data_IF_240734846213
#
_entry.id   IF_240734846213
#
_cell.length_a   1.000
_cell.length_b   1.000
_cell.length_c   1.000
_cell.angle_alpha   90.00
_cell.angle_beta   90.00
_cell.angle_gamma   90.00
#
_symmetry.space_group_name_H-M   'P 1'
#
loop_
_entity.id
_entity.type
_entity.pdbx_description
1 polymer ?
#
# COMPACT_ATOMS: atom_id res chain seq x y z
N UNK A 1 -28.15 7.33 -8.50
CA UNK A 1 -27.31 6.97 -8.16
C UNK A 1 -26.01 6.62 -9.38
N UNK A 2 -26.73 6.42 -10.46
CA UNK A 2 -25.51 6.59 -11.93
C UNK A 2 -24.57 7.62 -11.83
N UNK A 3 -25.31 9.03 -11.60
CA UNK A 3 -24.81 10.73 -11.65
C UNK A 3 -23.78 10.35 -10.86
N UNK A 4 -24.30 10.03 -9.25
CA UNK A 4 -23.02 10.23 -8.45
C UNK A 4 -22.07 9.66 -8.09
N UNK A 5 -21.96 8.33 -8.87
CA UNK A 5 -20.78 7.22 -9.49
C UNK A 5 -19.96 8.03 -10.27
N UNK A 6 -20.72 8.30 -11.28
CA UNK A 6 -19.67 9.17 -11.93
C UNK A 6 -19.34 10.43 -11.99
N UNK A 7 -19.73 11.43 -11.19
CA UNK A 7 -19.05 12.38 -10.32
C UNK A 7 -17.92 11.88 -9.53
N UNK A 8 -18.25 11.08 -8.48
CA UNK A 8 -17.39 10.15 -7.66
C UNK A 8 -16.30 9.86 -8.27
N UNK A 9 -15.80 8.90 -10.00
CA UNK A 9 -15.25 8.97 -10.46
C UNK A 9 -14.69 10.26 -11.57
N UNK A 10 -15.09 10.85 -12.23
CA UNK A 10 -15.06 11.89 -12.94
C UNK A 10 -14.28 13.12 -12.23
N UNK A 11 -14.36 13.59 -11.12
CA UNK A 11 -13.95 15.00 -10.76
C UNK A 11 -12.72 14.27 -9.97
N UNK A 12 -12.26 13.63 -9.14
CA UNK A 12 -10.70 13.48 -8.90
C UNK A 12 -10.39 12.83 -10.23
N UNK A 13 -10.90 12.11 -11.26
CA UNK A 13 -9.52 11.92 -12.41
C UNK A 13 -9.18 13.00 -13.53
N UNK A 14 -10.05 14.32 -13.19
CA UNK A 14 -9.68 15.35 -13.67
C UNK A 14 -9.06 16.44 -12.86
N UNK A 15 -9.44 16.16 -11.49
CA UNK A 15 -8.07 16.81 -10.66
C UNK A 15 -6.88 16.34 -10.81
N UNK A 16 -6.51 14.79 -10.81
CA UNK A 16 -5.08 14.06 -10.76
C UNK A 16 -4.78 14.65 -12.21
N UNK A 17 -5.49 14.63 -13.55
CA UNK A 17 -4.72 15.18 -14.51
C UNK A 17 -4.60 16.59 -14.61
N UNK A 18 -4.84 17.59 -13.68
CA UNK A 18 -4.59 19.23 -13.88
C UNK A 18 -3.41 19.21 -12.73
N UNK A 19 -3.53 18.24 -11.76
CA UNK A 19 -2.37 18.24 -10.67
C UNK A 19 -0.42 17.54 -11.12
N UNK A 20 -1.07 16.94 -12.00
CA UNK A 20 0.36 15.92 -12.66
C UNK A 20 1.07 16.41 -14.02
N UNK A 21 -0.16 17.58 -14.27
CA UNK A 21 0.26 18.04 -15.55
C UNK A 21 0.79 19.32 -15.43
N UNK A 22 2.31 19.48 -16.02
CA UNK A 22 3.30 20.41 -16.24
C UNK A 22 2.32 21.67 -16.54
N UNK A 23 2.62 23.14 -15.62
CA UNK A 23 1.63 24.52 -16.23
C UNK A 23 1.79 24.95 -17.39
N UNK A 24 2.77 24.83 -18.53
CA UNK A 24 3.06 25.03 -19.55
C UNK A 24 2.62 24.06 -20.78
N UNK A 25 2.12 22.81 -20.81
CA UNK A 25 1.49 21.72 -21.21
C UNK A 25 -0.17 21.76 -20.59
N UNK A 26 -0.40 22.26 -19.62
CA UNK A 26 -1.53 21.41 -18.87
C UNK A 26 -3.39 21.80 -20.00
N UNK A 27 -3.21 23.00 -20.64
CA UNK A 27 -4.42 23.60 -21.22
C UNK A 27 -4.50 22.65 -22.44
N UNK A 28 -3.27 22.29 -23.28
CA UNK A 28 -3.07 21.46 -24.31
C UNK A 28 -3.50 19.94 -23.66
N UNK A 29 -3.18 19.20 -22.57
CA UNK A 29 -3.85 17.96 -22.05
C UNK A 29 -4.90 18.26 -21.83
N UNK A 30 -5.34 19.17 -21.04
CA UNK A 30 -7.36 19.18 -20.90
C UNK A 30 -7.78 18.96 -22.93
N UNK A 31 -7.25 20.18 -23.37
CA UNK A 31 -7.87 20.12 -24.63
C UNK A 31 -7.82 18.73 -25.44
N UNK A 32 -6.51 17.71 -25.28
CA UNK A 32 -6.79 16.58 -25.69
C UNK A 32 -7.51 15.55 -24.97
N UNK A 33 -7.91 15.78 -24.14
CA UNK A 33 -8.82 14.60 -23.33
C UNK A 33 -10.00 15.38 -23.48
N UNK A 34 -10.84 16.66 -23.39
CA UNK A 34 -11.85 17.11 -24.08
C UNK A 34 -12.74 16.34 -25.07
N UNK A 35 -11.28 16.29 -26.29
CA UNK A 35 -11.22 15.96 -27.65
C UNK A 35 -11.48 14.59 -27.75
N UNK A 36 -10.84 13.48 -27.18
CA UNK A 36 -10.66 11.87 -26.65
C UNK A 36 -12.30 11.82 -26.27
N UNK A 37 -12.59 12.59 -24.82
CA UNK A 37 -14.19 12.43 -24.56
C UNK A 37 -15.43 12.94 -25.51
N UNK A 38 -15.38 13.67 -26.26
CA UNK A 38 -16.12 14.35 -27.48
C UNK A 38 -16.19 12.94 -28.55
N UNK A 39 -14.56 12.12 -29.21
CA UNK A 39 -14.65 11.21 -29.72
C UNK A 39 -15.55 9.66 -28.92
N UNK A 40 -15.09 9.70 -27.84
CA UNK A 40 -15.69 8.66 -27.32
C UNK A 40 -17.32 8.79 -26.55
N UNK A 41 -18.04 9.84 -26.86
CA UNK A 41 -19.31 10.28 -26.80
C UNK A 41 -20.01 10.34 -28.18
N UNK A 42 -19.09 10.02 -29.36
CA UNK A 42 -19.84 9.87 -30.42
C UNK A 42 -19.67 8.15 -30.98
N UNK A 43 -18.82 7.54 -30.52
CA UNK A 43 -18.46 6.07 -30.44
C UNK A 43 -19.68 5.67 -29.81
N UNK A 44 -19.81 5.33 -28.47
CA UNK A 44 -20.65 5.16 -27.76
C UNK A 44 -22.54 5.59 -27.69
N UNK A 45 -22.83 7.05 -28.18
CA UNK A 45 -24.26 6.91 -29.03
C UNK A 45 -24.15 6.30 -30.21
N UNK A 46 -23.44 5.30 -31.21
CA UNK A 46 -23.43 5.06 -32.41
C UNK A 46 -23.61 3.68 -31.81
N UNK A 47 -22.80 3.07 -31.05
CA UNK A 47 -22.68 1.67 -30.52
C UNK A 47 -24.43 1.09 -29.63
N UNK A 48 -24.41 2.18 -28.57
CA UNK A 48 -25.98 2.31 -28.19
C UNK A 48 -27.39 2.57 -29.45
N UNK A 49 -27.10 3.20 -30.55
CA UNK A 49 -28.13 3.53 -31.24
C UNK A 49 -27.69 2.23 -32.32
N UNK A 50 -26.78 0.99 -32.76
CA UNK A 50 -26.86 0.27 -33.40
C UNK A 50 -27.63 -0.95 -32.63
N UNK A 51 -27.44 -0.98 -31.41
CA UNK A 51 -27.75 -2.37 -30.36
C UNK A 51 -29.49 -1.83 -30.39
N UNK A 52 -29.88 -0.27 -30.17
CA UNK A 52 -31.19 -0.41 -29.78
C UNK A 52 -31.97 -1.02 -31.29
N UNK A 53 -31.15 -0.74 -32.88
CA UNK A 53 -32.02 -0.68 -33.84
C UNK A 53 -31.70 -2.40 -33.85
N UNK A 54 -30.97 -3.23 -33.75
CA UNK A 54 -30.86 -4.47 -33.57
C UNK A 54 -31.70 -5.54 -32.18
N UNK A 55 -32.65 -4.21 -31.83
CA UNK A 55 -33.69 -5.01 -31.08
C UNK A 55 -33.37 -5.17 -29.54
N UNK A 56 -32.55 -4.68 -28.89
CA UNK A 56 -31.76 -4.52 -27.70
C UNK A 56 -32.69 -3.59 -26.91
N UNK A 57 -33.36 -4.12 -25.51
CA UNK A 57 -33.97 -3.22 -24.47
C UNK A 57 -33.05 -2.16 -24.01
N UNK A 58 -33.58 -1.36 -23.62
CA UNK A 58 -32.43 -0.28 -22.50
C UNK A 58 -31.54 -0.48 -21.41
N UNK A 59 -32.70 -1.90 -20.93
CA UNK A 59 -31.73 -2.16 -19.87
C UNK A 59 -30.79 -3.52 -20.20
N UNK A 60 -30.57 -3.53 -21.84
CA UNK A 60 -29.68 -4.47 -21.91
C UNK A 60 -28.38 -3.68 -22.40
N UNK A 61 -28.61 -2.53 -23.07
CA UNK A 61 -27.79 -1.35 -23.49
C UNK A 61 -26.70 -1.36 -22.27
N UNK A 62 -27.78 -0.82 -21.17
CA UNK A 62 -27.13 -0.74 -20.17
C UNK A 62 -26.25 -1.59 -19.15
N UNK A 63 -26.43 -2.72 -19.01
CA UNK A 63 -25.87 -4.35 -19.02
C UNK A 63 -24.28 -4.11 -20.09
N UNK A 64 -24.56 -4.26 -21.38
CA UNK A 64 -23.69 -4.36 -21.86
C UNK A 64 -22.23 -3.39 -21.48
N UNK A 65 -22.85 -2.08 -21.29
CA UNK A 65 -22.15 -1.17 -20.68
C UNK A 65 -21.22 -1.54 -20.05
N UNK A 66 -22.01 -1.93 -18.73
CA UNK A 66 -21.47 -2.23 -17.32
C UNK A 66 -20.57 -3.23 -17.44
N UNK A 67 -20.72 -4.07 -18.18
CA UNK A 67 -19.58 -5.26 -18.34
C UNK A 67 -18.75 -4.56 -19.24
N UNK A 68 -18.65 -3.70 -20.30
CA UNK A 68 -17.84 -3.34 -21.12
C UNK A 68 -16.98 -2.46 -20.03
N UNK A 69 -17.47 -1.51 -19.00
CA UNK A 69 -16.55 -0.95 -18.05
C UNK A 69 -15.75 -1.48 -17.41
N UNK A 70 -16.49 -3.15 -16.53
CA UNK A 70 -15.90 -3.44 -15.94
C UNK A 70 -14.96 -4.27 -16.23
N UNK A 71 -14.70 -4.70 -17.89
CA UNK A 71 -13.56 -5.51 -18.39
C UNK A 71 -12.65 -4.04 -18.50
N UNK A 72 -12.90 -2.97 -18.96
CA UNK A 72 -11.88 -1.97 -19.12
C UNK A 72 -11.10 -1.75 -17.70
N UNK A 73 -12.57 -2.14 -16.57
CA UNK A 73 -11.62 -1.32 -15.00
C UNK A 73 -11.04 -2.68 -14.56
N UNK A 74 -10.65 -3.99 -14.76
CA UNK A 74 -9.96 -4.93 -14.88
C UNK A 74 -9.03 -4.52 -15.44
N UNK A 75 -8.99 -4.48 -16.70
CA UNK A 75 -7.53 -4.29 -17.57
C UNK A 75 -6.63 -3.12 -16.91
N UNK A 76 -7.10 -1.89 -16.71
CA UNK A 76 -6.73 -0.83 -15.55
C UNK A 76 -5.83 -1.05 -14.61
N UNK A 77 -6.83 -1.97 -13.27
CA UNK A 77 -6.24 -2.30 -12.64
C UNK A 77 -4.69 -3.41 -12.49
N UNK A 78 -5.20 -3.85 -13.50
CA UNK A 78 -3.80 -5.00 -13.96
C UNK A 78 -2.75 -4.20 -14.27
N UNK A 79 -2.92 -3.15 -14.97
CA UNK A 79 -1.99 -2.41 -14.95
C UNK A 79 -1.07 -1.55 -14.11
N UNK A 80 -2.50 -1.15 -13.03
CA UNK A 80 -1.68 -0.23 -11.82
C UNK A 80 -2.34 -0.90 -10.15
N UNK A 81 -1.99 -1.85 -10.21
CA UNK A 81 -2.52 -3.34 -8.99
C UNK A 81 -2.39 -2.35 -8.13
N UNK A 82 -1.13 -2.15 -7.68
CA UNK A 82 -0.53 -1.34 -6.34
C UNK A 82 -2.03 0.50 -5.47
N UNK A 83 -2.08 0.86 -6.89
CA UNK A 83 -3.33 1.77 -6.74
C UNK A 83 -4.65 0.89 -6.01
N UNK A 84 -5.17 0.42 -6.80
CA UNK A 84 -6.06 -0.60 -6.65
C UNK A 84 -6.09 -1.18 -5.13
N UNK A 85 -4.80 -2.07 -4.54
CA UNK A 85 -4.90 -2.11 -3.24
C UNK A 85 -4.78 -1.45 -2.54
N UNK A 86 -3.87 -0.42 -2.79
CA UNK A 86 -4.05 0.91 -1.39
C UNK A 86 -5.79 1.37 -1.36
N UNK A 87 -6.37 1.41 -2.40
CA UNK A 87 -7.52 1.92 -1.91
C UNK A 87 -8.34 0.70 -1.42
N UNK A 88 -8.15 -0.46 -1.56
CA UNK A 88 -8.63 -1.73 -1.10
C UNK A 88 -8.46 -1.26 0.58
N UNK A 89 -6.96 -1.64 1.04
CA UNK A 89 -6.64 -1.05 2.09
C UNK A 89 -7.18 0.25 3.08
N UNK A 90 -7.24 1.00 2.04
CA UNK A 90 -7.94 2.08 2.94
C UNK A 90 -9.75 2.11 3.04
N UNK A 91 -10.22 1.40 2.17
CA UNK A 91 -11.62 1.15 2.63
C UNK A 91 -11.76 0.29 3.79
N UNK A 92 -11.02 -1.14 3.65
CA UNK A 92 -10.67 -2.13 4.88
C UNK A 92 -10.49 -1.48 6.24
N UNK A 93 -9.64 -0.24 5.84
CA UNK A 93 -8.98 -0.33 7.00
C UNK A 93 -10.21 0.68 7.97
N UNK A 94 -11.40 1.40 7.35
CA UNK A 94 -12.33 2.27 7.73
C UNK A 94 -13.07 1.02 7.86
N UNK A 95 -13.62 0.27 7.64
CA UNK A 95 -14.65 -0.81 7.86
C UNK A 95 -14.42 -1.60 8.68
N UNK A 96 -13.68 -2.17 9.09
CA UNK A 96 -12.54 -2.91 9.90
C UNK A 96 -12.64 -2.40 11.34
N UNK A 97 -11.50 -1.27 11.42
CA UNK A 97 -10.98 -0.31 12.10
C UNK A 97 -11.23 1.20 12.03
N UNK A 98 -11.36 1.54 13.39
CA UNK A 98 -11.20 3.28 13.41
C UNK A 98 -9.77 3.40 13.47
N UNK A 99 -9.69 3.43 11.67
CA UNK A 99 -7.86 3.90 11.92
C UNK A 99 -8.03 5.44 12.08
N UNK A 100 -6.90 5.65 12.71
CA UNK A 100 -6.53 7.45 12.66
C UNK A 100 -5.06 6.91 12.84
N UNK A 101 -4.45 8.21 11.88
CA UNK A 101 -3.52 7.93 11.67
C UNK A 101 -2.30 9.54 12.39
N UNK A 102 -1.65 9.64 12.72
CA UNK A 102 -0.67 10.86 13.21
C UNK A 102 0.08 11.34 12.88
N UNK A 103 1.20 12.37 12.65
CA UNK A 103 2.12 12.53 11.52
C UNK A 103 2.61 11.81 10.57
N UNK A 104 1.31 11.74 9.55
CA UNK A 104 1.21 11.34 8.24
C UNK A 104 2.42 12.02 7.26
N UNK A 105 2.02 13.32 7.91
CA UNK A 105 3.15 14.50 7.23
C UNK A 105 4.93 14.29 7.32
N UNK A 106 5.21 13.40 8.18
CA UNK A 106 6.12 12.61 8.08
C UNK A 106 7.00 11.88 6.88
N UNK A 107 5.76 11.21 6.27
CA UNK A 107 6.11 10.00 5.40
C UNK A 107 5.82 10.99 4.12
N UNK A 108 7.15 10.74 3.39
CA UNK A 108 7.75 11.26 2.39
C UNK A 108 7.15 11.48 1.31
N UNK A 109 6.19 12.03 0.55
CA UNK A 109 5.60 12.21 -0.67
C UNK A 109 6.15 12.00 -2.25
N UNK A 110 7.74 12.35 -1.74
CA UNK A 110 8.64 11.64 -2.74
C UNK A 110 10.32 11.73 -2.11
N UNK A 111 11.00 10.80 -3.28
CA UNK A 111 12.23 10.38 -2.76
C UNK A 111 12.19 9.27 -2.12
N UNK A 112 13.58 8.39 -2.00
CA UNK A 112 13.44 7.18 -0.88
C UNK A 112 13.19 7.43 0.39
N UNK A 113 12.61 6.64 1.18
CA UNK A 113 12.93 6.61 2.78
C UNK A 113 12.42 5.28 2.88
N UNK A 114 13.17 4.83 4.54
CA UNK A 114 12.47 3.55 4.78
C UNK A 114 11.74 3.76 6.21
N UNK A 115 10.71 3.17 6.08
CA UNK A 115 9.40 3.46 7.12
C UNK A 115 9.35 2.00 8.07
N UNK A 116 10.29 2.54 8.99
CA UNK A 116 10.11 1.47 10.64
C UNK A 116 9.30 1.32 11.15
N UNK A 117 8.52 -0.15 11.38
CA UNK A 117 7.51 -0.26 12.15
C UNK A 117 7.09 -1.20 13.60
N UNK A 118 6.82 -1.79 14.34
CA UNK A 118 6.60 -3.00 15.05
C UNK A 118 5.67 -3.40 14.31
N UNK A 119 5.22 -4.97 14.55
CA UNK A 119 4.77 -5.75 13.70
C UNK A 119 3.81 -6.86 14.77
N UNK A 120 2.95 -6.46 15.08
CA UNK A 120 1.67 -7.07 15.96
C UNK A 120 0.79 -7.78 15.29
N UNK A 121 0.93 -7.63 13.82
CA UNK A 121 -0.95 -7.58 13.48
C UNK A 121 -0.39 -8.74 11.65
N UNK A 122 -1.05 -9.44 10.96
CA UNK A 122 -0.82 -9.88 9.74
C UNK A 122 -1.49 -9.04 8.63
N UNK A 123 -2.08 -7.62 9.51
CA UNK A 123 -2.52 -6.83 8.43
C UNK A 123 -1.63 -5.18 8.54
N UNK A 124 -0.65 -5.72 9.43
CA UNK A 124 0.15 -4.28 9.40
C UNK A 124 0.43 -3.54 8.01
N UNK A 125 0.91 -4.58 7.31
CA UNK A 125 1.65 -3.79 5.94
C UNK A 125 -0.15 -3.41 5.31
N UNK A 126 -1.10 -3.98 5.83
CA UNK A 126 -2.04 -3.03 4.87
C UNK A 126 -2.83 -1.65 5.45
N UNK A 127 -2.59 -1.75 6.66
CA UNK A 127 -2.41 -0.35 7.27
C UNK A 127 -1.58 0.24 6.93
N UNK A 128 -0.08 0.26 7.01
CA UNK A 128 1.17 1.17 6.50
C UNK A 128 0.31 1.73 4.82
N UNK A 129 -0.17 0.87 4.14
CA UNK A 129 -0.69 1.18 3.13
C UNK A 129 -1.79 2.41 2.62
N UNK A 130 -2.46 2.15 3.72
CA UNK A 130 -3.51 3.05 3.46
C UNK A 130 -3.44 4.13 4.15
N UNK A 131 -2.34 4.79 5.34
CA UNK A 131 -2.17 5.62 5.51
C UNK A 131 -1.09 6.05 4.54
N UNK A 132 0.02 5.60 3.70
CA UNK A 132 0.93 6.04 2.91
C UNK A 132 0.27 6.63 1.56
N UNK A 133 0.93 8.05 0.90
CA UNK A 133 0.11 8.96 0.30
C UNK A 133 0.76 8.24 -1.39
N UNK A 134 1.74 7.15 -0.80
CA UNK A 134 2.18 6.86 -2.25
C UNK A 134 2.80 5.39 -1.94
N UNK A 135 2.69 4.27 -2.92
CA UNK A 135 3.24 3.04 -3.21
C UNK A 135 4.02 2.70 -2.31
N UNK A 136 3.95 1.28 -1.44
CA UNK A 136 5.29 0.82 -0.66
C UNK A 136 5.72 0.06 -0.81
N UNK A 137 7.09 -0.59 -1.00
CA UNK A 137 7.21 -1.99 -1.29
C UNK A 137 7.43 -2.40 0.34
N UNK A 138 7.52 -3.72 0.69
CA UNK A 138 7.36 -4.87 2.25
C UNK A 138 8.40 -5.49 1.87
N UNK A 139 9.11 -6.31 3.04
CA UNK A 139 9.73 -7.58 3.18
C UNK A 139 8.92 -8.28 3.81
N UNK A 140 8.65 -9.61 3.09
CA UNK A 140 7.75 -10.31 3.80
C UNK A 140 8.69 -11.90 3.80
N UNK A 141 7.72 -12.76 4.59
CA UNK A 141 8.45 -14.01 4.42
C UNK A 141 8.02 -14.70 3.10
N UNK A 142 9.21 -15.61 2.86
CA UNK A 142 9.05 -16.20 1.35
C UNK A 142 7.93 -16.93 1.03
N UNK A 143 7.51 -18.05 2.20
CA UNK A 143 6.40 -18.57 2.41
C UNK A 143 4.99 -18.41 2.35
N UNK A 144 5.20 -17.05 2.06
CA UNK A 144 3.75 -16.43 2.01
C UNK A 144 3.83 -16.36 0.57
N UNK A 145 4.67 -16.61 -0.05
CA UNK A 145 4.64 -16.37 -1.44
C UNK A 145 3.90 -17.89 -2.28
N UNK A 146 4.41 -18.82 -1.44
CA UNK A 146 4.03 -20.19 -2.15
C UNK A 146 2.63 -20.69 -1.53
N UNK A 147 1.75 -19.65 -0.68
CA UNK A 147 0.23 -19.71 -1.23
C UNK A 147 -0.33 -19.32 -2.02
N UNK A 148 -1.24 -20.38 -2.97
CA UNK A 148 -1.99 -19.88 -4.07
C UNK A 148 -3.26 -18.50 -3.47
N UNK A 149 -2.68 -17.68 -5.01
CA UNK A 149 -4.15 -16.62 -4.58
C UNK A 149 -2.99 -15.15 -3.68
N UNK A 150 -2.63 -15.89 -2.68
CA UNK A 150 -1.92 -14.88 -1.94
C UNK A 150 -1.07 -14.46 -2.37
N UNK A 151 0.14 -15.35 -2.67
CA UNK A 151 1.22 -15.33 -2.98
C UNK A 151 1.38 -14.50 -4.63
N UNK A 152 0.22 -13.96 -5.23
CA UNK A 152 0.12 -13.68 -6.55
C UNK A 152 -0.38 -12.23 -6.01
N UNK A 153 -0.98 -11.72 -5.25
CA UNK A 153 -1.79 -10.76 -4.30
C UNK A 153 -0.69 -9.94 -4.05
N UNK A 154 0.16 -10.45 -3.14
CA UNK A 154 1.76 -9.63 -2.96
C UNK A 154 3.02 -9.55 -3.55
N UNK A 155 2.33 -10.23 -4.85
CA UNK A 155 3.60 -10.01 -5.71
C UNK A 155 2.93 -8.78 -6.51
N UNK A 156 1.36 -8.40 -6.68
CA UNK A 156 1.26 -7.06 -7.13
C UNK A 156 1.25 -6.16 -6.07
N UNK A 157 1.21 -6.52 -4.81
CA UNK A 157 1.73 -5.61 -3.53
C UNK A 157 2.91 -4.93 -3.78
N UNK A 158 3.45 -5.63 -4.92
CA UNK A 158 5.23 -5.04 -4.66
C UNK A 158 6.09 -5.49 -3.14
N UNK A 159 5.55 -6.87 -2.71
CA UNK A 159 5.97 -7.53 -1.87
C UNK A 159 7.36 -8.28 -2.13
N UNK A 160 8.18 -7.99 -1.05
CA UNK A 160 9.67 -8.29 -1.73
C UNK A 160 10.11 -9.77 -0.67
N UNK A 161 10.23 -11.01 -1.35
CA UNK A 161 10.23 -12.08 -0.36
C UNK A 161 11.40 -12.15 0.46
N UNK A 162 11.19 -12.58 1.44
CA UNK A 162 13.11 -12.67 2.20
C UNK A 162 12.69 -13.95 3.24
N UNK A 163 14.06 -14.37 3.01
CA UNK A 163 14.11 -15.75 3.93
C UNK A 163 14.98 -15.47 5.33
N UNK A 164 14.86 -16.06 5.90
CA UNK A 164 16.73 -16.46 6.73
C UNK A 164 17.48 -16.91 6.24
N UNK A 165 18.63 -16.22 6.49
CA UNK A 165 20.02 -16.48 6.20
C UNK A 165 20.43 -17.83 6.24
N UNK A 166 20.09 -18.32 7.17
CA UNK A 166 20.54 -20.14 7.70
C UNK A 166 19.48 -20.89 6.37
N UNK A 167 18.60 -20.70 6.37
CA UNK A 167 17.25 -21.19 5.71
C UNK A 167 17.71 -21.18 4.26
N UNK A 168 17.93 -20.26 3.59
CA UNK A 168 18.05 -19.59 2.28
C UNK A 168 18.84 -18.63 1.88
N UNK A 169 20.25 -18.45 1.70
CA UNK A 169 21.04 -17.64 1.39
C UNK A 169 21.26 -16.68 0.45
N UNK A 170 20.87 -17.40 -0.82
CA UNK A 170 20.32 -16.74 -1.93
C UNK A 170 19.16 -15.90 -2.16
N UNK A 171 17.81 -16.46 -1.61
CA UNK A 171 16.96 -15.32 -1.30
C UNK A 171 17.07 -14.45 -0.45
N UNK A 172 17.74 -14.11 0.40
CA UNK A 172 18.06 -13.62 1.98
C UNK A 172 19.19 -12.21 0.73
N UNK A 173 19.87 -12.71 -0.02
CA UNK A 173 20.92 -11.90 -0.71
C UNK A 173 19.93 -10.95 -1.63
N UNK A 174 19.01 -11.80 -2.32
CA UNK A 174 17.92 -11.17 -3.46
C UNK A 174 17.26 -9.89 -2.67
N UNK A 175 16.83 -10.43 -1.26
CA UNK A 175 15.80 -9.31 -0.84
C UNK A 175 16.58 -8.05 -0.47
N UNK A 176 17.60 -8.20 0.01
CA UNK A 176 18.62 -7.33 0.38
C UNK A 176 18.76 -6.00 -0.97
N UNK A 177 19.06 -7.19 -1.85
CA UNK A 177 19.71 -6.34 -3.16
C UNK A 177 18.27 -5.52 -3.50
N UNK A 178 17.60 -6.25 -3.45
CA UNK A 178 15.96 -5.46 -4.02
C UNK A 178 15.73 -4.18 -3.31
N UNK A 179 16.17 -4.44 -1.75
CA UNK A 179 15.58 -3.48 -1.13
C UNK A 179 16.30 -2.17 -1.33
N UNK A 180 17.16 -2.49 -1.71
CA UNK A 180 18.26 -1.34 -1.94
C UNK A 180 18.11 -0.41 -3.58
N UNK A 181 17.73 -1.26 -4.31
CA UNK A 181 17.32 -1.11 -5.86
C UNK A 181 16.02 -0.26 -5.62
N UNK A 182 15.16 -0.72 -4.59
CA UNK A 182 13.63 0.26 -4.28
C UNK A 182 14.12 1.40 -4.28
N UNK A 183 14.87 1.73 -3.03
CA UNK A 183 15.47 3.17 -2.46
C UNK A 183 16.14 4.19 -3.52
N UNK A 184 17.23 3.26 -4.34
CA UNK A 184 17.40 3.89 -5.63
C UNK A 184 16.67 4.36 -7.02
N UNK A 185 15.56 3.54 -6.85
CA UNK A 185 14.43 3.94 -7.47
C UNK A 185 13.74 5.05 -6.87
N UNK A 186 13.80 5.93 -5.62
CA UNK A 186 13.18 6.66 -4.67
C UNK A 186 12.15 6.38 -4.24
N UNK A 187 11.93 5.24 -4.73
CA UNK A 187 10.25 4.24 -3.71
C UNK A 187 10.63 4.34 -2.07
N UNK A 188 9.66 4.08 -1.40
CA UNK A 188 9.58 4.10 0.09
C UNK A 188 9.28 2.70 0.07
N UNK A 189 10.03 2.12 1.41
CA UNK A 189 10.63 0.41 1.76
C UNK A 189 9.88 0.69 3.34
N UNK A 190 9.27 -0.18 3.38
CA UNK A 190 8.54 -0.47 4.54
C UNK A 190 9.58 -1.95 5.22
N UNK A 191 9.68 -1.82 6.57
CA UNK A 191 10.51 -2.69 7.13
C UNK A 191 10.11 -3.14 8.53
N UNK A 192 9.42 -4.41 9.44
CA UNK A 192 9.63 -4.54 10.51
C UNK A 192 10.74 -5.43 11.29
N UNK A 193 11.51 -4.26 11.82
CA UNK A 193 13.22 -4.89 12.29
C UNK A 193 12.82 -5.38 13.30
N UNK A 194 11.97 -6.04 13.74
CA UNK A 194 11.63 -7.01 14.70
C UNK A 194 11.35 -8.81 14.29
N UNK A 195 11.56 -8.65 12.91
CA UNK A 195 11.84 -9.93 12.12
C UNK A 195 10.41 -11.02 12.30
N UNK A 196 9.33 -10.77 12.82
CA UNK A 196 8.62 -11.54 12.98
C UNK A 196 7.38 -10.69 13.74
N UNK A 197 6.29 -10.90 13.80
CA UNK A 197 5.15 -10.73 14.80
C UNK A 197 5.36 -11.30 16.06
N UNK A 198 4.69 -10.11 17.00
CA UNK A 198 4.86 -10.54 18.07
C UNK A 198 4.29 -11.52 19.02
N UNK A 199 4.90 -11.94 19.79
CA UNK A 199 3.93 -13.45 20.54
C UNK A 199 3.09 -13.02 21.64
N UNK A 200 3.33 -11.90 22.27
CA UNK A 200 3.19 -11.18 23.43
C UNK A 200 2.11 -9.81 23.50
N UNK A 201 2.52 -9.17 22.29
CA UNK A 201 2.33 -8.14 22.39
C UNK A 201 3.17 -6.83 22.44
N UNK A 202 4.28 -7.21 23.01
CA UNK A 202 5.29 -6.22 23.41
C UNK A 202 6.16 -5.76 22.22
N UNK A 203 6.62 -4.98 22.25
CA UNK A 203 7.77 -4.63 21.26
C UNK A 203 9.53 -5.31 21.41
N UNK A 204 9.44 -5.99 20.08
CA UNK A 204 10.62 -7.28 20.37
C UNK A 204 11.87 -6.58 19.86
N UNK A 205 13.06 -7.14 19.98
CA UNK A 205 14.34 -6.03 19.62
C UNK A 205 14.38 -6.22 18.55
N UNK A 206 15.14 -5.47 17.88
CA UNK A 206 15.07 -4.66 16.52
C UNK A 206 16.52 -5.15 16.07
N UNK A 207 16.73 -5.88 14.97
CA UNK A 207 17.55 -6.86 14.48
C UNK A 207 18.56 -5.73 13.45
N UNK A 208 19.52 -6.33 12.97
CA UNK A 208 20.39 -5.54 12.50
C UNK A 208 20.33 -5.48 10.92
N UNK A 209 18.82 -6.21 10.33
CA UNK A 209 18.58 -6.33 8.63
C UNK A 209 18.20 -4.90 8.20
N UNK A 210 17.58 -4.25 9.02
CA UNK A 210 17.88 -2.44 8.68
C UNK A 210 19.09 -1.83 8.24
N UNK A 211 20.18 -2.32 9.46
CA UNK A 211 21.68 -1.46 8.77
C UNK A 211 22.13 -1.67 7.74
N UNK A 212 22.11 -3.58 7.27
CA UNK A 212 22.40 -3.83 6.07
C UNK A 212 21.54 -3.23 4.58
N UNK A 213 20.20 -3.18 4.87
CA UNK A 213 19.94 -2.05 4.12
C UNK A 213 20.39 -0.37 3.91
N UNK A 214 20.64 0.19 4.94
CA UNK A 214 20.77 1.50 4.42
C UNK A 214 22.23 2.06 4.23
N UNK A 215 23.62 0.31 4.71
CA UNK A 215 24.77 0.47 4.30
C UNK A 215 24.81 0.12 2.97
N UNK A 216 23.94 -0.36 1.96
CA UNK A 216 24.11 -0.94 0.77
C UNK A 216 23.34 0.40 0.10
N UNK A 217 22.37 0.87 0.39
CA UNK A 217 22.31 1.63 -0.26
C UNK A 217 22.74 3.66 0.14
N UNK A 218 23.37 3.36 0.84
CA UNK A 218 24.66 4.24 1.06
C UNK A 218 26.11 3.61 0.32
N UNK A 219 26.71 3.20 0.11
CA UNK A 219 27.24 2.44 -0.83
C UNK A 219 27.07 2.76 -2.36
N UNK A 220 25.80 2.91 -2.56
CA UNK A 220 25.24 3.65 -4.03
C UNK A 220 25.12 5.13 -3.92
N UNK A 221 25.70 5.72 -2.94
CA UNK A 221 25.12 7.30 -2.72
C UNK A 221 23.99 7.64 -2.43
N UNK A 222 22.95 6.71 -1.85
CA UNK A 222 21.35 7.24 -1.68
C UNK A 222 21.45 7.30 -0.11
N UNK A 223 20.80 8.23 0.43
CA UNK A 223 20.65 9.13 1.00
C UNK A 223 19.31 8.58 1.88
N UNK A 224 18.79 7.69 2.10
CA UNK A 224 17.53 6.92 2.48
C UNK A 224 17.18 7.35 3.88
N UNK A 225 16.29 8.47 4.64
CA UNK A 225 16.06 8.57 6.13
C UNK A 225 14.88 7.58 5.92
N UNK A 226 14.93 7.41 7.82
CA UNK A 226 14.68 6.06 8.42
C UNK A 226 13.39 7.14 8.92
N UNK A 227 11.90 6.66 9.28
CA UNK A 227 10.51 6.92 9.47
C UNK A 227 10.19 6.13 10.78
N UNK A 228 10.66 6.49 12.04
CA UNK A 228 10.20 5.97 13.08
C UNK A 228 8.43 5.04 13.14
N UNK A 229 7.98 4.35 13.04
CA UNK A 229 6.28 4.05 13.12
C UNK A 229 5.44 3.32 14.22
N UNK A 230 4.67 3.80 14.83
CA UNK A 230 3.97 2.59 15.85
C UNK A 230 2.60 2.01 15.50
N UNK A 231 2.41 1.09 15.42
CA UNK A 231 0.99 0.82 15.31
C UNK A 231 0.77 0.31 16.84
N UNK A 232 -0.93 1.29 17.07
CA UNK A 232 -1.29 1.45 18.22
C UNK A 232 -2.84 0.61 18.53
N UNK A 233 -2.99 -0.75 19.54
CA UNK A 233 -4.42 -1.11 19.62
C UNK A 233 -4.35 -2.10 18.78
N UNK A 234 -3.68 -2.42 18.07
CA UNK A 234 -3.53 -3.05 17.35
C UNK A 234 -3.93 -5.02 17.81
N UNK A 235 -2.98 -5.30 18.72
CA UNK A 235 -2.53 -6.43 19.14
C UNK A 235 -3.82 -6.84 19.89
N UNK A 236 -3.74 -8.21 19.59
CA UNK A 236 -5.58 -9.00 20.00
C UNK A 236 -6.71 -8.46 18.90
N UNK A 237 -6.63 -7.89 17.89
CA UNK A 237 -7.47 -7.62 16.94
C UNK A 237 -7.90 -8.98 15.81
N UNK A 238 -8.95 -8.97 15.64
CA UNK A 238 -9.17 -9.72 14.75
C UNK A 238 -7.99 -10.75 13.95
N UNK A 239 -7.33 -9.60 13.22
CA UNK A 239 -6.10 -10.24 12.77
C UNK A 239 -4.58 -10.67 12.94
N UNK A 240 -4.43 -10.29 14.50
CA UNK A 240 -3.54 -10.77 15.64
C UNK A 240 -2.85 -12.18 15.53
N UNK A 241 -1.73 -12.42 15.77
CA UNK A 241 -1.67 -13.94 16.44
C UNK A 241 -2.00 -13.73 17.64
N UNK A 242 -2.23 -15.25 17.81
CA UNK A 242 -3.27 -15.29 19.48
C UNK A 242 -1.93 -16.46 19.91
N UNK A 243 -1.56 -16.63 21.35
CA UNK A 243 -1.40 -16.51 22.41
C UNK A 243 -0.39 -18.51 22.32
N UNK A 244 -1.29 -19.10 21.28
CA UNK A 244 -0.84 -20.86 21.18
C UNK A 244 0.03 -20.91 19.75
N UNK A 245 0.20 -19.57 19.25
CA UNK A 245 0.97 -19.94 17.93
C UNK A 245 0.39 -20.44 16.86
N UNK A 246 -1.23 -20.11 16.75
CA UNK A 246 -1.77 -20.01 15.44
C UNK A 246 -2.82 -18.92 15.24
N UNK A 247 -2.53 -18.63 14.02
CA UNK A 247 -3.22 -17.26 13.63
C UNK A 247 -4.77 -17.58 13.59
N UNK A 248 -5.39 -16.50 13.86
CA UNK A 248 -7.19 -16.28 14.23
C UNK A 248 -7.81 -17.55 14.84
N UNK A 249 -7.52 -17.68 16.13
CA UNK A 249 -8.14 -18.96 17.18
C UNK A 249 -9.28 -18.86 17.67
N UNK A 250 -9.81 -17.26 17.82
CA UNK A 250 -10.99 -16.42 17.76
C UNK A 250 -11.27 -15.28 17.02
N UNK A 251 -11.92 -15.20 15.97
CA UNK A 251 -12.53 -14.25 14.97
C UNK A 251 -13.32 -13.10 15.67
N UNK A 252 -12.85 -12.19 15.46
CA UNK A 252 -13.83 -10.90 16.14
C UNK A 252 -13.35 -10.49 17.96
N UNK A 253 -12.54 -11.20 18.36
CA UNK A 253 -12.28 -10.81 19.74
C UNK A 253 -12.72 -9.50 20.61
N UNK A 254 -12.12 -8.52 19.87
CA UNK A 254 -12.25 -7.27 20.16
C UNK A 254 -13.67 -6.18 19.36
N UNK A 255 -14.54 -7.38 18.16
CA UNK A 255 -15.65 -6.57 17.64
C UNK A 255 -14.34 -5.96 16.63
N UNK A 256 -16.00 -5.81 15.79
CA UNK A 256 -15.53 -4.65 14.29
C UNK A 256 -15.22 -3.26 14.43
N UNK A 257 -14.62 -2.53 13.99
CA UNK A 257 -14.53 -0.82 14.47
C UNK A 257 -13.86 -0.89 16.24
N UNK A 258 -12.81 -1.49 16.02
CA UNK A 258 -11.69 -1.10 17.11
C UNK A 258 -11.29 -0.24 16.65
N UNK A 259 -10.68 0.95 17.73
CA UNK A 259 -9.90 1.88 17.67
C UNK A 259 -8.34 1.71 17.45
N UNK A 260 -7.77 1.42 16.10
CA UNK A 260 -6.11 1.45 15.58
C UNK A 260 -5.73 2.67 15.41
N UNK A 261 -4.47 2.67 16.16
CA UNK A 261 -3.74 4.18 15.56
C UNK A 261 -2.26 3.94 15.03
N UNK A 262 -2.07 4.75 14.18
CA UNK A 262 -0.68 4.75 13.35
C UNK A 262 -0.32 6.00 13.92
N UNK A 263 1.20 5.96 14.78
CA UNK A 263 2.31 6.88 15.00
C UNK A 263 3.15 7.58 14.08
N UNK A 264 3.86 8.38 13.21
CA UNK A 264 4.34 8.37 12.66
C UNK A 264 5.34 9.83 13.15
N UNK A 265 6.56 9.17 13.60
CA UNK A 265 7.51 10.06 14.16
C UNK A 265 8.39 11.03 13.01
N UNK A 266 9.27 11.74 13.29
CA UNK A 266 10.33 12.29 12.53
C UNK A 266 11.14 11.47 11.93
N UNK A 267 11.79 11.88 10.35
CA UNK A 267 12.72 11.03 10.05
C UNK A 267 13.77 11.22 10.66
N UNK A 268 14.53 10.31 10.70
CA UNK A 268 15.91 10.29 11.40
C UNK A 268 17.00 9.77 10.13
N UNK A 269 18.34 10.63 10.10
CA UNK A 269 19.13 10.65 8.97
C UNK A 269 19.63 9.51 9.49
N UNK A 270 19.88 8.26 7.85
CA UNK A 270 20.78 7.27 7.27
C UNK A 270 21.82 6.90 8.09
N UNK A 271 22.87 7.89 9.00
CA UNK A 271 23.72 8.03 9.65
C UNK A 271 23.91 7.93 10.67
N UNK A 272 22.64 8.43 11.43
CA UNK A 272 22.21 7.90 12.60
C UNK A 272 21.47 7.04 13.52
N UNK A 273 21.35 6.39 12.13
CA UNK A 273 20.26 5.29 12.62
C UNK A 273 21.24 3.85 13.57
N UNK A 274 20.71 3.52 14.44
CA UNK A 274 20.93 2.29 15.06
C UNK A 274 19.31 1.31 15.44
N UNK A 275 19.76 0.07 15.54
CA UNK A 275 18.59 -0.65 16.05
C UNK A 275 17.82 -0.20 17.34
N UNK A 276 18.60 -0.08 18.41
CA UNK A 276 18.20 0.30 19.64
C UNK A 276 18.13 1.68 19.93
N UNK A 277 18.27 2.53 19.43
CA UNK A 277 17.58 4.15 19.40
C UNK A 277 16.47 4.08 19.12
N UNK A 278 16.31 3.53 17.45
CA UNK A 278 15.03 3.43 16.86
C UNK A 278 14.56 2.75 17.51
N UNK A 279 14.62 1.17 17.84
CA UNK A 279 13.36 0.86 18.92
C UNK A 279 12.84 1.85 19.83
N UNK A 280 13.86 2.62 20.30
CA UNK A 280 13.55 3.45 21.76
C UNK A 280 12.42 4.99 21.17
N UNK A 281 13.02 5.08 19.95
CA UNK A 281 11.49 6.37 19.43
C UNK A 281 10.35 5.24 19.11
N UNK A 282 10.24 4.25 18.21
CA UNK A 282 9.13 3.37 18.40
C UNK A 282 8.46 3.09 19.30
N UNK A 283 9.44 3.09 20.27
CA UNK A 283 8.38 2.75 22.03
C UNK A 283 8.22 3.85 22.50
N UNK A 284 8.37 4.73 22.34
CA UNK A 284 7.45 6.61 22.74
C UNK A 284 6.44 6.54 21.86
N UNK A 285 6.72 6.51 20.52
CA UNK A 285 5.63 6.30 19.95
C UNK A 285 4.22 5.55 19.97
N UNK A 286 4.51 4.31 20.45
CA UNK A 286 3.38 3.45 21.32
C UNK A 286 2.81 4.09 22.45
N UNK A 287 3.37 5.07 22.90
CA UNK A 287 3.20 5.72 24.33
C UNK A 287 2.53 6.76 24.24
N UNK A 288 2.36 7.23 23.11
CA UNK A 288 1.61 9.07 22.33
C UNK A 288 0.16 8.71 21.69
#
# INVERSE_FOLDING_TARGET
LLSLFAGLYSVPMYALIQMRSQPTHRARIIAANNILNALFMIGSSVIAGALLGAGFTVPQVFLFTGIANAVVAFYIFMLVPEYLLRFVAWVMSRFIYRFKVRGDEHIPSTGAAILACNHVSFVDAVLLMAASPRPIYFLMDHRIFRVPVLGWLFRLAKAIPVAPQKEDPATYEAAFERAAQVLREGDLLAIFPEGGITKDGELQPFKGGIMKIIERAQADGIQAPVVPMALTNLWGSYFSRIERGTAMVRPFRRGMFSRVGLNVGAPVAASDVQPEPLRGRVAQLLQA
#
